data_IF_109933537018
#
_entry.id   IF_109933537018
#
_cell.length_a   1.000
_cell.length_b   1.000
_cell.length_c   1.000
_cell.angle_alpha   90.00
_cell.angle_beta   90.00
_cell.angle_gamma   90.00
#
_symmetry.space_group_name_H-M   'P 1'
#
loop_
_entity.id
_entity.type
_entity.pdbx_description
1 polymer ?
#
# COMPACT_ATOMS: atom_id res chain seq x y z
N UNK A 1 -0.12 -1.43 14.40
CA UNK A 1 -0.31 -2.55 14.20
C UNK A 1 0.01 -3.41 15.35
N UNK A 2 -0.56 -3.29 16.79
CA UNK A 2 -0.08 -4.01 17.61
C UNK A 2 -0.90 -5.34 18.05
N UNK A 3 -1.78 -5.34 17.45
CA UNK A 3 -2.57 -6.78 17.59
C UNK A 3 -3.70 -6.29 18.56
N UNK A 4 -3.21 -5.58 19.92
CA UNK A 4 -4.29 -5.46 21.66
C UNK A 4 -4.54 -4.65 21.56
N UNK A 5 -4.13 -3.34 20.38
CA UNK A 5 -4.31 -2.48 21.04
C UNK A 5 -5.94 -1.43 20.18
N UNK A 6 -6.79 -0.90 21.16
CA UNK A 6 -7.96 -0.27 20.69
C UNK A 6 -7.16 1.07 19.38
N UNK A 7 -7.57 0.82 18.58
CA UNK A 7 -6.91 2.30 17.59
C UNK A 7 -7.86 3.47 17.47
N UNK A 8 -9.14 3.15 17.70
CA UNK A 8 -10.08 4.45 18.06
C UNK A 8 -9.50 4.72 19.14
N UNK A 9 -9.62 4.07 20.40
CA UNK A 9 -9.48 5.01 21.90
C UNK A 9 -7.46 5.07 22.34
N UNK A 10 -6.62 4.75 21.14
CA UNK A 10 -5.57 4.29 21.23
C UNK A 10 -5.35 3.97 22.82
N UNK A 11 -5.98 2.87 23.44
CA UNK A 11 -5.29 1.82 24.33
C UNK A 11 -5.65 0.71 24.43
N UNK A 12 -4.83 -0.36 24.88
CA UNK A 12 -4.58 -1.78 25.27
C UNK A 12 -5.84 -2.42 25.30
N UNK A 13 -6.81 -2.66 24.83
CA UNK A 13 -7.97 -3.89 24.54
C UNK A 13 -8.25 -4.54 25.84
N UNK A 14 -8.81 -4.25 26.82
CA UNK A 14 -8.91 -5.70 27.70
C UNK A 14 -9.66 -7.17 27.04
N UNK A 15 -10.68 -6.67 26.19
CA UNK A 15 -10.96 -7.82 25.87
C UNK A 15 -9.86 -8.78 24.70
N UNK A 16 -8.89 -8.31 23.79
CA UNK A 16 -8.12 -8.51 22.95
C UNK A 16 -7.05 -9.53 23.81
N UNK A 17 -6.79 -8.33 25.14
CA UNK A 17 -5.63 -9.32 25.95
C UNK A 17 -6.27 -10.38 26.37
N UNK A 18 -7.52 -10.14 27.08
CA UNK A 18 -8.34 -11.73 27.72
C UNK A 18 -8.41 -12.90 27.07
N UNK A 19 -8.22 -12.88 25.33
CA UNK A 19 -8.56 -13.46 24.37
C UNK A 19 -7.26 -14.35 24.37
N UNK A 20 -6.28 -13.01 24.28
CA UNK A 20 -4.82 -13.80 24.28
C UNK A 20 -4.24 -14.39 25.41
N UNK A 21 -4.77 -14.80 26.50
CA UNK A 21 -4.22 -14.69 28.07
C UNK A 21 -2.83 -13.91 28.67
N UNK A 22 -2.98 -12.76 28.32
CA UNK A 22 -2.33 -11.94 28.79
C UNK A 22 -2.87 -10.65 29.89
N UNK A 23 -2.04 -9.88 30.04
CA UNK A 23 -2.41 -8.63 30.98
C UNK A 23 -1.85 -7.20 30.31
N UNK A 24 -2.63 -6.29 31.27
CA UNK A 24 -2.09 -5.33 30.56
C UNK A 24 -0.82 -4.68 31.29
N UNK A 25 -0.33 -5.61 32.06
CA UNK A 25 1.35 -5.41 33.11
C UNK A 25 2.09 -5.92 31.67
N UNK A 26 1.96 -7.20 30.81
CA UNK A 26 2.27 -7.23 29.95
C UNK A 26 2.40 -6.41 28.54
N UNK A 27 2.38 -5.25 28.83
CA UNK A 27 2.04 -4.35 27.40
C UNK A 27 3.10 -3.23 28.21
N UNK A 28 3.99 -2.58 26.22
CA UNK A 28 4.83 -1.15 27.10
C UNK A 28 3.56 -0.55 27.28
N UNK A 29 3.96 1.27 27.40
CA UNK A 29 3.60 2.28 27.44
C UNK A 29 3.08 2.53 25.74
N UNK A 30 2.26 3.09 25.89
CA UNK A 30 1.28 3.46 24.46
C UNK A 30 2.02 4.89 23.89
N UNK A 31 2.53 5.38 23.03
CA UNK A 31 2.93 6.79 23.05
C UNK A 31 3.08 7.33 21.62
N UNK A 32 2.66 8.34 21.37
CA UNK A 32 2.68 8.64 20.12
C UNK A 32 3.88 9.15 19.01
N UNK A 33 3.76 9.15 17.62
CA UNK A 33 5.05 8.87 17.21
C UNK A 33 6.30 9.85 17.10
N UNK A 34 5.84 10.87 17.71
CA UNK A 34 6.58 11.89 17.77
C UNK A 34 7.30 11.70 19.39
N UNK A 35 6.58 11.92 20.51
CA UNK A 35 6.56 11.88 21.45
C UNK A 35 7.81 11.34 22.44
N UNK A 36 8.90 11.44 23.34
CA UNK A 36 9.84 11.49 24.03
C UNK A 36 9.88 10.37 24.54
N UNK A 37 10.31 8.76 24.11
CA UNK A 37 10.61 7.45 25.52
C UNK A 37 12.00 7.35 26.19
N UNK A 38 12.58 8.28 25.79
CA UNK A 38 13.91 8.09 26.78
C UNK A 38 15.46 8.58 25.77
N UNK A 39 16.25 8.33 26.29
CA UNK A 39 17.64 8.89 25.68
C UNK A 39 18.47 7.78 25.12
N UNK A 40 19.36 8.26 24.54
CA UNK A 40 20.29 6.97 23.87
C UNK A 40 21.12 6.82 25.26
N UNK A 41 21.41 5.27 25.36
CA UNK A 41 22.21 4.78 26.30
C UNK A 41 23.36 5.31 26.39
N UNK A 42 23.89 5.76 27.56
CA UNK A 42 25.45 6.32 27.50
C UNK A 42 26.62 5.39 26.67
N UNK A 43 26.68 3.96 26.91
CA UNK A 43 27.24 2.83 26.11
C UNK A 43 27.48 3.35 24.72
N UNK A 44 26.11 3.36 24.19
CA UNK A 44 25.92 3.73 23.05
C UNK A 44 26.36 4.60 22.45
N UNK A 45 25.85 5.85 23.21
CA UNK A 45 26.39 7.34 22.83
C UNK A 45 28.13 7.75 22.56
N UNK A 46 28.63 6.80 24.05
CA UNK A 46 30.17 6.60 23.44
C UNK A 46 31.21 5.89 22.69
N UNK A 47 30.12 4.70 22.66
CA UNK A 47 30.20 3.98 21.17
C UNK A 47 30.57 4.51 19.59
N UNK A 48 29.37 5.00 19.52
CA UNK A 48 29.16 6.21 18.08
C UNK A 48 29.77 7.39 18.41
N UNK A 49 29.97 7.58 19.81
CA UNK A 49 30.64 8.79 19.84
C UNK A 49 29.82 10.69 19.34
N UNK A 50 28.36 10.35 19.71
CA UNK A 50 27.17 11.12 19.63
C UNK A 50 27.65 12.38 20.38
N UNK A 51 28.04 13.51 19.83
CA UNK A 51 28.28 14.86 20.98
C UNK A 51 27.32 15.28 21.95
N UNK A 52 26.07 15.15 21.62
CA UNK A 52 25.06 15.63 21.90
C UNK A 52 23.91 14.38 22.88
N UNK A 53 23.29 14.56 23.41
CA UNK A 53 21.96 13.38 23.70
C UNK A 53 21.31 13.32 22.44
N UNK A 54 20.88 12.15 22.47
CA UNK A 54 19.83 11.70 21.30
C UNK A 54 18.87 11.16 22.30
N UNK A 55 17.51 11.50 21.58
CA UNK A 55 16.56 11.41 22.09
C UNK A 55 15.78 10.01 21.34
N UNK A 56 15.36 9.42 21.94
CA UNK A 56 14.28 8.40 21.52
C UNK A 56 13.10 8.76 21.05
N UNK A 57 12.44 8.43 20.18
CA UNK A 57 10.93 8.65 20.14
C UNK A 57 9.91 7.50 19.89
N UNK A 58 8.50 7.65 19.73
CA UNK A 58 7.73 6.35 19.85
C UNK A 58 8.01 5.73 18.45
N UNK A 59 8.27 6.72 17.34
CA UNK A 59 8.34 6.22 15.95
C UNK A 59 7.18 6.01 14.91
N UNK A 60 7.34 4.92 13.88
CA UNK A 60 6.25 4.83 13.25
C UNK A 60 6.31 3.21 12.30
N UNK A 61 4.95 3.25 11.94
CA UNK A 61 5.44 1.89 11.25
C UNK A 61 5.82 2.62 9.64
N UNK A 62 6.28 1.44 8.28
CA UNK A 62 6.85 1.62 7.48
C UNK A 62 5.60 3.37 6.98
N UNK A 63 4.22 2.39 6.34
CA UNK A 63 3.66 3.34 5.15
C UNK A 63 3.25 4.53 5.89
N UNK A 64 2.83 4.86 7.62
CA UNK A 64 2.72 6.22 8.06
C UNK A 64 3.98 6.54 8.16
N UNK A 65 5.42 6.06 8.23
CA UNK A 65 6.38 7.31 7.89
C UNK A 65 6.78 7.52 6.17
N UNK A 66 6.27 6.62 5.67
CA UNK A 66 6.61 7.40 4.10
C UNK A 66 5.77 8.68 3.97
N UNK A 67 4.02 7.99 4.32
CA UNK A 67 3.54 9.16 3.95
C UNK A 67 3.82 10.81 4.38
N UNK A 68 4.06 10.58 5.96
CA UNK A 68 4.99 11.87 6.42
C UNK A 68 6.27 12.61 5.71
N UNK A 69 7.18 11.63 5.41
CA UNK A 69 8.42 11.66 4.35
C UNK A 69 7.95 12.50 2.70
N UNK A 70 6.78 11.76 2.45
CA UNK A 70 6.55 12.53 1.07
C UNK A 70 5.47 13.67 1.16
N UNK A 71 5.08 14.08 2.80
CA UNK A 71 4.10 15.16 2.78
C UNK A 71 2.83 14.88 2.99
N UNK A 72 2.18 13.47 2.93
CA UNK A 72 1.06 12.91 2.70
C UNK A 72 0.18 12.90 3.91
N UNK A 73 0.05 14.36 4.89
CA UNK A 73 -0.25 13.97 5.59
C UNK A 73 -2.01 14.93 5.78
N UNK A 74 -2.78 15.01 5.12
CA UNK A 74 -3.56 15.75 4.73
C UNK A 74 -4.87 14.54 4.40
N UNK A 75 -6.28 14.73 5.35
CA UNK A 75 -7.40 13.87 4.43
C UNK A 75 -7.43 13.69 3.23
N UNK A 76 -7.11 14.91 2.40
CA UNK A 76 -7.92 14.91 1.08
C UNK A 76 -6.19 14.30 0.00
N UNK A 77 -5.22 14.09 0.78
CA UNK A 77 -3.89 13.44 -0.26
C UNK A 77 -3.81 11.75 0.26
N UNK A 78 -3.26 10.78 -0.55
CA UNK A 78 -3.26 9.78 -1.03
C UNK A 78 -2.23 9.25 -1.54
N UNK A 79 -1.52 8.07 -1.71
CA UNK A 79 -0.94 7.37 -2.02
C UNK A 79 -0.90 5.96 -2.65
N UNK A 80 -0.50 5.67 -3.66
CA UNK A 80 -0.77 4.16 -4.33
C UNK A 80 0.81 3.74 -4.36
N UNK A 81 1.02 2.98 -3.71
CA UNK A 81 2.04 1.96 -3.75
C UNK A 81 2.08 0.79 -4.97
N UNK A 82 2.79 0.91 -5.87
CA UNK A 82 2.83 -0.47 -6.89
C UNK A 82 4.02 -0.75 -6.98
N UNK A 83 4.64 -1.92 -5.74
CA UNK A 83 5.52 -2.61 -5.82
C UNK A 83 5.46 -4.12 -5.82
N UNK A 84 5.99 -5.13 -5.43
CA UNK A 84 5.40 -6.52 -5.26
C UNK A 84 4.02 -6.64 -5.11
N UNK A 85 3.79 -5.81 -3.71
CA UNK A 85 2.14 -5.64 -3.54
C UNK A 85 1.75 -4.37 -3.85
N UNK A 86 0.39 -4.28 -3.79
CA UNK A 86 0.13 -3.01 -3.89
C UNK A 86 -0.69 -2.24 -2.69
N UNK A 87 -0.74 -0.98 -2.52
CA UNK A 87 -1.23 -0.52 -1.38
C UNK A 87 -1.57 1.05 -1.75
N UNK A 88 -3.06 1.12 -1.30
CA UNK A 88 -3.54 2.66 -1.88
C UNK A 88 -3.45 3.23 0.27
N UNK A 89 -3.34 4.22 0.27
CA UNK A 89 -2.90 4.73 2.02
C UNK A 89 -3.65 6.09 1.63
N UNK A 90 -4.68 6.31 2.62
CA UNK A 90 -4.94 8.02 3.04
C UNK A 90 -4.98 8.09 4.34
N UNK A 91 -4.98 9.14 4.94
CA UNK A 91 -4.66 9.51 6.04
C UNK A 91 -5.99 10.34 6.37
N UNK A 92 -6.51 10.09 7.63
CA UNK A 92 -7.93 10.73 8.05
C UNK A 92 -7.63 11.44 9.91
N UNK A 93 -8.46 12.15 9.63
CA UNK A 93 -8.68 13.22 11.06
C UNK A 93 -9.56 12.38 11.89
N UNK A 94 -10.20 11.42 11.72
CA UNK A 94 -10.77 10.77 12.74
C UNK A 94 -10.64 9.35 12.51
N UNK A 95 -11.05 8.47 13.49
CA UNK A 95 -11.02 6.86 13.10
C UNK A 95 -12.01 6.52 12.16
N UNK A 96 -11.44 6.07 11.23
CA UNK A 96 -12.78 5.30 10.56
C UNK A 96 -12.14 3.36 10.48
N UNK A 97 -13.45 2.46 9.83
CA UNK A 97 -12.98 1.18 9.37
C UNK A 97 -14.07 0.93 8.60
N UNK A 98 -13.33 0.16 7.72
CA UNK A 98 -14.49 -1.02 6.87
C UNK A 98 -14.11 -2.27 6.78
N UNK A 99 -14.29 -2.86 8.29
CA UNK A 99 -14.04 -4.55 8.28
C UNK A 99 -14.58 -5.51 7.73
N UNK A 100 -15.64 -5.58 6.91
CA UNK A 100 -16.25 -6.28 5.64
C UNK A 100 -15.78 -6.41 4.50
N UNK A 101 -14.64 -5.35 4.28
CA UNK A 101 -13.88 -5.35 2.58
C UNK A 101 -12.32 -5.49 3.36
N UNK A 102 -12.04 -6.09 4.65
CA UNK A 102 -10.51 -5.72 5.29
C UNK A 102 -9.83 -4.94 4.94
N UNK A 103 -10.50 -3.56 4.51
CA UNK A 103 -9.42 -2.55 4.90
C UNK A 103 -8.92 -1.74 6.18
N UNK A 104 -7.68 -1.68 6.40
CA UNK A 104 -6.77 -1.81 7.29
C UNK A 104 -7.07 -0.06 8.08
N UNK A 105 -7.24 -0.41 9.23
CA UNK A 105 -7.30 1.17 10.05
C UNK A 105 -6.26 1.31 10.95
N UNK A 106 -5.15 2.26 11.40
CA UNK A 106 -4.39 2.11 11.82
C UNK A 106 -4.01 3.74 12.64
N UNK A 107 -3.47 3.74 13.58
CA UNK A 107 -3.18 5.48 13.97
C UNK A 107 -1.58 5.78 13.39
N UNK A 108 -2.17 7.09 12.65
CA UNK A 108 -0.84 7.66 11.92
C UNK A 108 0.35 7.87 13.15
N UNK A 109 1.39 7.78 12.04
CA UNK A 109 2.82 8.29 13.13
C UNK A 109 2.74 9.90 13.48
N UNK A 110 1.60 10.38 13.17
CA UNK A 110 1.33 11.80 13.76
C UNK A 110 0.10 11.89 14.40
N UNK A 111 0.31 13.06 15.45
CA UNK A 111 -0.63 13.01 16.91
C UNK A 111 -2.22 13.22 16.18
N UNK A 112 -3.36 12.50 16.61
CA UNK A 112 -4.43 12.43 16.32
C UNK A 112 -4.64 12.23 14.90
N UNK A 113 -4.20 11.64 14.45
CA UNK A 113 -4.37 11.43 13.16
C UNK A 113 -4.34 9.51 13.18
N UNK A 114 -5.70 8.82 12.16
CA UNK A 114 -5.56 8.26 11.87
C UNK A 114 -5.32 7.76 9.80
N UNK A 115 -5.21 6.38 9.53
CA UNK A 115 -5.00 6.34 8.19
C UNK A 115 -6.10 5.31 7.77
N UNK A 116 -6.02 4.84 6.82
CA UNK A 116 -6.54 3.76 5.75
C UNK A 116 -6.13 2.94 4.80
N UNK A 117 -6.00 1.80 5.13
CA UNK A 117 -5.01 1.19 3.88
C UNK A 117 -5.88 0.09 3.29
N UNK A 118 -5.63 0.12 2.06
CA UNK A 118 -6.09 -1.23 1.22
C UNK A 118 -5.12 -1.88 0.78
N UNK A 119 -5.17 -3.34 0.99
CA UNK A 119 -3.81 -3.98 0.43
C UNK A 119 -4.00 -5.07 -0.33
N UNK A 120 -3.07 -5.37 -1.89
CA UNK A 120 -3.72 -6.00 -2.78
C UNK A 120 -2.04 -6.87 -2.72
N UNK A 121 -2.05 -8.16 -2.76
CA UNK A 121 -1.47 -8.94 -2.25
C UNK A 121 -0.38 -8.95 -3.19
N UNK A 122 -0.73 -9.32 -4.29
CA UNK A 122 0.32 -9.12 -5.63
C UNK A 122 0.14 -8.36 -6.60
N UNK A 123 0.74 -7.37 -7.30
CA UNK A 123 0.84 -6.08 -7.60
C UNK A 123 2.37 -6.60 -8.94
N UNK A 124 2.97 -5.35 -8.47
CA UNK A 124 4.03 -5.82 -9.62
C UNK A 124 4.62 -7.02 -9.98
N UNK A 125 4.44 -8.04 -8.72
CA UNK A 125 4.96 -9.30 -8.93
C UNK A 125 3.80 -10.25 -10.22
N UNK A 126 2.85 -9.99 -10.36
CA UNK A 126 2.06 -10.34 -11.26
C UNK A 126 2.45 -10.19 -12.85
N UNK A 127 3.35 -9.03 -12.82
CA UNK A 127 4.20 -8.39 -14.30
C UNK A 127 5.54 -9.51 -14.29
N UNK A 128 6.33 -9.50 -13.03
CA UNK A 128 6.84 -10.26 -13.14
C UNK A 128 7.19 -12.01 -12.86
N UNK A 129 5.66 -11.98 -12.80
CA UNK A 129 5.54 -13.40 -12.89
C UNK A 129 5.03 -14.08 -14.42
N UNK A 130 4.50 -12.96 -15.11
CA UNK A 130 4.22 -12.99 -16.71
C UNK A 130 5.36 -12.84 -17.79
N UNK A 131 6.43 -12.04 -17.13
CA UNK A 131 7.66 -11.76 -17.83
C UNK A 131 8.35 -13.33 -17.76
N UNK A 132 8.35 -14.20 -16.31
CA UNK A 132 8.74 -15.46 -16.20
C UNK A 132 8.50 -16.29 -17.43
N UNK A 133 7.26 -16.72 -17.31
CA UNK A 133 6.48 -17.16 -18.24
C UNK A 133 6.61 -17.22 -19.41
N UNK A 134 6.15 -15.88 -20.06
CA UNK A 134 6.68 -15.18 -21.10
C UNK A 134 8.19 -15.85 -21.93
N UNK A 135 8.76 -15.59 -20.61
CA UNK A 135 10.69 -15.33 -21.68
C UNK A 135 11.08 -13.95 -22.11
N UNK A 136 10.10 -12.88 -21.89
CA UNK A 136 10.83 -11.50 -21.88
C UNK A 136 10.97 -10.63 -20.54
N UNK A 137 11.77 -9.33 -20.67
CA UNK A 137 11.71 -8.07 -19.80
C UNK A 137 10.93 -7.64 -19.19
N UNK A 138 11.15 -7.07 -18.32
CA UNK A 138 9.85 -6.29 -18.23
C UNK A 138 9.21 -4.89 -18.96
N UNK A 139 10.70 -4.64 -19.27
CA UNK A 139 10.73 -3.56 -20.47
C UNK A 139 9.71 -3.97 -21.74
N UNK A 140 10.67 -5.13 -22.03
CA UNK A 140 9.66 -5.99 -23.19
C UNK A 140 7.97 -5.84 -23.04
N UNK A 141 7.94 -6.40 -22.03
CA UNK A 141 6.16 -6.65 -21.81
C UNK A 141 5.46 -5.95 -21.74
N UNK A 142 5.77 -4.66 -21.22
CA UNK A 142 5.54 -3.12 -21.06
C UNK A 142 4.96 -2.78 -22.75
N UNK A 143 6.50 -2.56 -23.26
CA UNK A 143 5.89 -2.04 -24.07
C UNK A 143 5.51 -2.75 -25.42
N UNK A 144 5.04 -4.62 -25.47
CA UNK A 144 4.33 -5.04 -25.52
C UNK A 144 2.93 -4.47 -25.63
N UNK A 145 2.39 -4.74 -24.32
CA UNK A 145 1.09 -4.28 -23.43
C UNK A 145 0.61 -2.69 -23.90
N UNK A 146 1.31 -1.84 -24.25
CA UNK A 146 1.40 -0.68 -24.58
C UNK A 146 0.71 -0.67 -26.24
N UNK A 147 1.71 -1.26 -26.79
CA UNK A 147 1.28 -1.76 -28.60
C UNK A 147 0.00 -2.11 -28.32
N UNK A 148 0.04 -3.03 -27.84
CA UNK A 148 -1.67 -4.41 -27.74
C UNK A 148 -2.54 -2.98 -27.37
N UNK A 149 -2.43 -2.22 -26.51
CA UNK A 149 -3.14 -1.17 -25.93
C UNK A 149 -4.11 -0.31 -27.02
N UNK A 150 -2.65 0.02 -28.13
CA UNK A 150 -2.79 1.16 -29.24
C UNK A 150 -3.58 0.47 -30.11
N UNK A 151 -3.09 -0.67 -30.59
CA UNK A 151 -4.20 -0.80 -31.82
C UNK A 151 -4.93 -2.41 -31.77
N UNK A 152 -5.95 -2.82 -31.07
CA UNK A 152 -6.24 -3.80 -30.47
C UNK A 152 -7.78 -3.37 -30.11
N UNK A 153 -8.70 -4.55 -30.71
CA UNK A 153 -9.94 -4.49 -29.47
C UNK A 153 -9.75 -4.80 -28.46
N UNK A 154 -10.04 -4.03 -27.80
CA UNK A 154 -10.29 -4.41 -25.96
C UNK A 154 -10.80 -4.75 -25.52
N UNK A 155 -12.43 -4.48 -26.28
CA UNK A 155 -13.67 -5.79 -25.80
C UNK A 155 -13.23 -7.24 -26.01
N UNK A 156 -12.42 -7.65 -26.65
CA UNK A 156 -12.03 -8.89 -26.72
C UNK A 156 -11.08 -9.44 -25.99
N UNK A 157 -10.11 -9.01 -25.20
CA UNK A 157 -9.34 -9.27 -24.38
C UNK A 157 -9.38 -9.91 -22.90
N UNK A 158 -8.15 -10.82 -22.51
CA UNK A 158 -8.81 -11.47 -21.87
C UNK A 158 -8.68 -11.03 -20.58
N UNK A 159 -9.10 -11.18 -19.29
CA UNK A 159 -9.94 -10.69 -17.83
C UNK A 159 -8.39 -11.34 -17.44
N UNK A 160 -7.64 -10.88 -16.42
CA UNK A 160 -6.43 -11.56 -15.70
C UNK A 160 -7.11 -10.90 -14.22
N UNK A 161 -7.44 -11.86 -13.28
CA UNK A 161 -7.90 -11.40 -11.45
C UNK A 161 -6.35 -12.09 -11.14
N UNK A 162 -5.48 -11.23 -10.67
CA UNK A 162 -4.77 -10.49 -9.71
C UNK A 162 -4.32 -11.45 -8.38
N UNK A 163 -4.89 -12.38 -8.09
CA UNK A 163 -5.64 -13.01 -6.76
C UNK A 163 -4.00 -13.91 -6.34
N UNK A 164 -2.16 -13.73 -7.29
CA UNK A 164 -1.08 -14.83 -6.94
C UNK A 164 -1.36 -15.72 -5.70
N UNK A 165 -1.15 -14.61 -4.87
CA UNK A 165 -0.75 -15.16 -3.35
C UNK A 165 -2.24 -15.26 -2.06
N UNK A 166 -3.36 -15.49 -2.56
CA UNK A 166 -4.53 -15.12 -2.08
C UNK A 166 -4.85 -13.49 -2.10
N UNK A 167 -6.23 -12.95 -1.50
CA UNK A 167 -6.55 -11.54 -1.66
C UNK A 167 -6.58 -11.06 -0.52
N UNK A 168 -6.25 -9.89 -0.06
CA UNK A 168 -6.71 -9.40 1.36
C UNK A 168 -8.02 -8.01 0.88
N UNK A 169 -7.92 -6.72 0.57
CA UNK A 169 -8.79 -5.95 0.42
C UNK A 169 -9.21 -6.24 -1.21
N UNK A 170 -10.34 -6.47 -1.91
CA UNK A 170 -11.63 -6.45 -0.98
C UNK A 170 -12.15 -7.58 0.07
N UNK A 171 -11.86 -9.28 -1.05
CA UNK A 171 -11.94 -10.42 -0.57
C UNK A 171 -11.69 -11.32 0.90
N UNK A 172 -10.93 -10.73 1.35
CA UNK A 172 -10.19 -11.37 2.56
C UNK A 172 -9.86 -12.83 2.21
N UNK A 173 -9.45 -13.54 1.11
CA UNK A 173 -9.99 -14.50 1.17
C UNK A 173 -8.09 -15.04 0.60
N UNK A 174 -7.82 -15.94 1.15
CA UNK A 174 -6.27 -16.97 1.56
C UNK A 174 -6.06 -17.70 0.36
N UNK A 175 -7.41 -17.99 -0.07
CA UNK A 175 -7.33 -19.48 -0.96
C UNK A 175 -7.88 -18.50 -2.39
N UNK A 176 -7.92 -17.69 -2.85
CA UNK A 176 -8.61 -17.35 -4.08
C UNK A 176 -6.92 -16.77 -4.48
N UNK A 177 -7.15 -17.22 -6.02
CA UNK A 177 -6.05 -17.53 -6.38
C UNK A 177 -5.77 -17.05 -8.43
N UNK A 178 -4.68 -16.47 -8.65
CA UNK A 178 -5.16 -15.58 -9.98
C UNK A 178 -5.43 -16.61 -11.17
N UNK A 179 -6.14 -15.90 -12.24
CA UNK A 179 -6.95 -16.63 -13.21
C UNK A 179 -6.87 -15.91 -14.41
N UNK A 180 -6.92 -16.48 -15.75
CA UNK A 180 -7.12 -16.12 -16.78
C UNK A 180 -8.66 -16.18 -17.33
N UNK A 181 -9.43 -15.55 -17.70
CA UNK A 181 -10.65 -15.74 -18.23
C UNK A 181 -10.99 -15.02 -19.58
N UNK A 182 -11.72 -15.62 -20.69
CA UNK A 182 -12.18 -15.79 -21.99
C UNK A 182 -10.95 -15.34 -22.85
N UNK A 183 -9.97 -16.81 -22.61
CA UNK A 183 -8.73 -16.71 -23.59
C UNK A 183 -9.72 -17.28 -25.05
N UNK A 184 -9.18 -17.34 -26.00
CA UNK A 184 -9.85 -17.72 -27.31
C UNK A 184 -8.25 -18.39 -28.32
N UNK A 185 -8.32 -19.14 -28.96
CA UNK A 185 -7.55 -19.28 -29.69
C UNK A 185 -6.27 -18.86 -30.76
N UNK A 186 -6.51 -17.46 -30.49
CA UNK A 186 -5.51 -16.67 -31.21
C UNK A 186 -5.11 -15.29 -29.56
N UNK A 187 -5.55 -15.67 -28.88
CA UNK A 187 -4.81 -15.24 -28.00
C UNK A 187 -3.59 -14.66 -28.04
N UNK A 188 -2.76 -14.02 -27.97
CA UNK A 188 -1.56 -13.86 -28.24
C UNK A 188 -0.33 -13.48 -26.75
N UNK A 189 0.66 -13.42 -26.73
CA UNK A 189 1.85 -12.90 -25.49
C UNK A 189 1.49 -11.71 -24.89
N UNK A 190 1.03 -10.81 -25.78
CA UNK A 190 0.76 -8.97 -25.65
C UNK A 190 -0.11 -9.20 -25.30
N UNK A 191 -1.71 -9.43 -25.69
CA UNK A 191 -2.49 -10.06 -25.20
C UNK A 191 -2.59 -10.29 -23.20
N UNK A 192 -2.20 -11.30 -23.25
CA UNK A 192 -1.54 -11.55 -21.82
C UNK A 192 -0.94 -10.78 -20.63
N UNK A 193 0.00 -10.18 -21.41
CA UNK A 193 0.78 -9.07 -20.78
C UNK A 193 0.05 -7.95 -20.25
N UNK A 194 -0.97 -7.43 -21.42
CA UNK A 194 -1.96 -6.06 -21.61
C UNK A 194 -2.73 -6.38 -20.32
N UNK A 195 -3.30 -7.85 -20.31
CA UNK A 195 -4.34 -8.45 -19.36
C UNK A 195 -3.60 -8.40 -18.08
N UNK A 196 -2.55 -8.70 -17.55
CA UNK A 196 -2.04 -8.90 -16.18
C UNK A 196 -1.90 -7.29 -15.81
N UNK A 197 -1.26 -6.40 -16.72
CA UNK A 197 -1.24 -4.89 -16.06
C UNK A 197 -2.66 -4.52 -15.65
N UNK A 198 -3.49 -4.64 -16.65
CA UNK A 198 -4.73 -3.93 -16.61
C UNK A 198 -5.71 -4.77 -14.85
N UNK A 199 -5.62 -6.00 -14.67
CA UNK A 199 -6.06 -6.82 -13.74
C UNK A 199 -5.53 -6.30 -12.40
N UNK A 200 -4.51 -5.89 -12.37
CA UNK A 200 -3.65 -5.09 -11.12
C UNK A 200 -4.43 -3.83 -11.16
N UNK A 201 -4.28 -2.99 -12.29
CA UNK A 201 -5.44 -1.64 -12.49
C UNK A 201 -6.78 -1.85 -11.51
N UNK A 202 -7.07 -2.89 -12.18
CA UNK A 202 -8.63 -3.22 -11.49
C UNK A 202 -8.61 -3.48 -9.94
N UNK A 203 -7.48 -4.56 -9.76
CA UNK A 203 -7.44 -5.07 -8.42
C UNK A 203 -7.35 -3.68 -7.39
N UNK A 204 -6.67 -2.59 -7.46
CA UNK A 204 -6.37 -1.46 -7.14
C UNK A 204 -7.44 -0.27 -6.83
N UNK A 205 -8.12 -0.79 -7.71
CA UNK A 205 -9.76 0.12 -7.76
C UNK A 205 -10.46 -0.38 -6.96
N UNK A 206 -10.25 -1.59 -6.79
CA UNK A 206 -11.78 -2.47 -5.92
C UNK A 206 -11.20 -2.10 -4.37
N UNK A 207 -9.70 -1.76 -4.58
CA UNK A 207 -9.19 -1.31 -3.17
C UNK A 207 -9.57 0.08 -2.68
N UNK A 208 -9.41 0.56 -3.96
CA UNK A 208 -9.84 2.65 -4.10
C UNK A 208 -11.57 2.49 -2.98
N UNK A 209 -12.31 1.51 -4.11
CA UNK A 209 -13.60 1.85 -3.98
C UNK A 209 -13.95 1.10 -2.21
N UNK A 210 -13.28 -0.27 -1.84
CA UNK A 210 -13.50 -0.44 -0.26
C UNK A 210 -13.59 0.72 0.36
N UNK A 211 -11.93 1.68 0.59
CA UNK A 211 -11.64 2.76 1.46
C UNK A 211 -12.90 4.16 1.18
N UNK A 212 -13.59 4.13 -0.47
CA UNK A 212 -14.71 4.99 -0.51
C UNK A 212 -16.14 5.29 0.21
N UNK A 213 -15.88 3.71 0.44
CA UNK A 213 -17.38 3.24 0.70
C UNK A 213 -17.42 4.10 2.63
N UNK A 214 -16.59 4.40 2.75
CA UNK A 214 -16.26 4.98 4.71
C UNK A 214 -15.67 6.12 4.07
N UNK A 215 -14.46 6.68 3.60
CA UNK A 215 -14.17 8.06 3.37
C UNK A 215 -13.47 8.18 1.82
N UNK A 216 -14.60 9.30 1.72
CA UNK A 216 -14.31 9.91 0.20
C UNK A 216 -13.63 10.93 -0.34
N UNK A 217 -12.94 12.03 0.90
CA UNK A 217 -12.15 12.78 0.41
C UNK A 217 -10.12 12.25 0.61
N UNK A 218 -9.97 12.15 -0.83
CA UNK A 218 -8.68 12.21 -1.53
C UNK A 218 -8.95 12.53 -2.88
N UNK A 219 -8.30 13.97 -3.19
CA UNK A 219 -8.64 14.33 -4.37
C UNK A 219 -7.21 14.14 -5.39
N UNK A 220 -5.99 14.41 -4.28
CA UNK A 220 -4.83 13.61 -4.79
C UNK A 220 -4.08 12.72 -4.61
N UNK A 221 -3.84 12.08 -5.95
CA UNK A 221 -3.20 10.58 -5.50
C UNK A 221 -1.86 10.77 -5.87
N UNK A 222 -0.69 10.33 -5.47
CA UNK A 222 0.67 10.00 -5.67
C UNK A 222 1.49 8.99 -5.81
N UNK A 223 1.97 8.50 -7.07
CA UNK A 223 2.14 7.06 -6.83
C UNK A 223 3.99 7.23 -6.66
N UNK A 224 3.93 5.55 -5.93
CA UNK A 224 5.49 5.32 -5.22
C UNK A 224 5.65 3.80 -5.94
N UNK A 225 6.33 3.46 -5.68
CA UNK A 225 6.96 2.23 -5.94
C UNK A 225 7.87 1.98 -7.52
N UNK A 226 8.21 0.92 -7.67
CA UNK A 226 9.28 0.56 -8.97
C UNK A 226 8.06 0.81 -10.41
N UNK A 227 6.71 0.51 -9.94
CA UNK A 227 5.60 0.53 -11.05
C UNK A 227 5.39 1.85 -11.22
N UNK A 228 5.41 2.62 -10.60
CA UNK A 228 5.55 4.22 -10.87
C UNK A 228 6.81 4.53 -11.72
N UNK A 229 7.61 4.28 -12.10
CA UNK A 229 8.49 4.51 -13.54
C UNK A 229 7.82 3.67 -14.80
N UNK A 230 6.76 3.41 -14.87
CA UNK A 230 6.21 3.08 -16.03
C UNK A 230 5.35 4.16 -16.25
N UNK A 231 5.37 5.03 -17.61
CA UNK A 231 4.18 6.08 -17.90
C UNK A 231 3.23 5.66 -18.42
N UNK A 232 3.19 4.23 -19.50
CA UNK A 232 2.16 3.62 -19.71
C UNK A 232 1.44 2.69 -18.25
N UNK A 233 1.55 2.47 -17.97
CA UNK A 233 0.94 2.05 -16.19
C UNK A 233 0.42 2.95 -15.70
N UNK A 234 1.00 4.09 -15.37
CA UNK A 234 0.27 5.17 -14.56
C UNK A 234 -0.76 5.39 -15.43
N UNK A 235 -0.38 5.59 -17.02
CA UNK A 235 -1.79 6.45 -18.14
C UNK A 235 -2.97 5.52 -17.73
N UNK A 236 -2.56 4.22 -17.95
CA UNK A 236 -3.85 2.96 -17.68
C UNK A 236 -4.22 3.10 -16.52
N UNK A 237 -3.51 3.29 -15.34
CA UNK A 237 -4.34 3.07 -13.80
C UNK A 237 -5.10 4.47 -13.56
N UNK A 238 -4.27 5.82 -14.05
CA UNK A 238 -5.41 6.45 -14.20
C UNK A 238 -6.22 6.53 -14.80
N UNK A 239 -6.46 5.98 -16.19
CA UNK A 239 -8.01 6.30 -17.11
C UNK A 239 -8.70 4.98 -16.24
N UNK A 240 -8.20 3.99 -15.51
CA UNK A 240 -9.39 3.49 -14.31
C UNK A 240 -9.83 3.30 -13.20
N UNK A 241 -9.06 4.32 -12.82
CA UNK A 241 -9.21 5.16 -11.41
C UNK A 241 -9.96 5.94 -11.81
N UNK A 242 -10.20 6.80 -12.69
CA UNK A 242 -10.77 8.08 -12.94
C UNK A 242 -10.12 9.25 -12.01
N UNK A 243 -8.75 9.29 -12.11
CA UNK A 243 -7.83 10.06 -10.86
C UNK A 243 -6.71 10.79 -11.64
N UNK A 244 -6.22 11.79 -11.26
CA UNK A 244 -5.02 12.01 -11.52
C UNK A 244 -3.84 11.90 -10.82
N UNK A 245 -2.80 11.32 -11.41
CA UNK A 245 -1.83 10.80 -10.20
C UNK A 245 -0.46 11.57 -10.89
N UNK A 246 0.07 11.85 -9.50
CA UNK A 246 1.21 12.29 -9.68
C UNK A 246 2.40 11.41 -9.31
N UNK A 247 3.79 11.84 -9.89
CA UNK A 247 4.26 10.40 -8.90
C UNK A 247 5.39 11.96 -8.27
N UNK A 248 6.29 11.29 -7.05
CA UNK A 248 6.86 11.68 -5.94
C UNK A 248 8.60 11.40 -6.50
N UNK A 249 9.02 12.71 -6.59
CA UNK A 249 10.08 12.45 -6.54
C UNK A 249 11.35 11.57 -5.85
N UNK A 250 10.93 11.92 -4.55
CA UNK A 250 11.75 11.54 -3.32
C UNK A 250 10.96 10.12 -2.75
N UNK A 251 10.15 9.40 -3.70
CA UNK A 251 9.62 8.33 -3.08
C UNK A 251 10.37 6.72 -2.45
N UNK A 252 11.77 6.81 -2.75
CA UNK A 252 12.57 5.85 -2.87
C UNK A 252 12.85 5.76 -1.38
N UNK A 253 13.03 7.15 -0.38
CA UNK A 253 13.37 7.38 0.69
C UNK A 253 12.01 7.82 1.51
N UNK A 254 11.53 7.37 1.08
CA UNK A 254 9.92 8.09 1.71
C UNK A 254 9.73 7.96 3.34
N UNK A 255 10.31 6.65 3.66
CA UNK A 255 9.70 5.98 4.98
C UNK A 255 11.15 6.24 5.82
N UNK A 256 12.14 6.74 5.06
CA UNK A 256 13.58 7.04 6.34
C UNK A 256 13.19 8.71 6.18
N UNK A 257 12.84 9.23 5.48
CA UNK A 257 12.67 11.06 5.73
C UNK A 257 11.48 10.88 6.37
N UNK A 258 10.69 10.18 6.31
CA UNK A 258 9.53 10.76 7.46
C UNK A 258 9.94 10.38 8.69
N UNK A 259 11.09 9.13 9.16
CA UNK A 259 11.26 9.41 10.09
C UNK A 259 12.21 10.65 11.04
N UNK A 260 13.16 10.84 9.79
CA UNK A 260 13.45 12.04 10.34
C UNK A 260 13.46 13.26 10.08
N UNK A 261 12.21 13.55 10.27
CA UNK A 261 11.21 14.52 10.02
C UNK A 261 10.57 15.02 11.11
#
# INVERSE_FOLDING_TARGET
>A
GTLWMNIEDRTWSDKLLAASFLLKDHMPTLVEGNEETGILKPSIKEKFKFSKNVIVVGGAGDNAAAAAGMGIVDDNQSFISLGTSGVFFTPTKKFLKNTQDAVHSFCHCLPNKWHLMSVMLSASSCLDWICLITGQSIEAALQNAKNFYANEDLINTPYFLPYMSGERTPHNDPHVRGSFHYLKTNTNQAALQFSVIEGVCFGILDGINSIKSVNNNFDDIFMVGGGSRSSFWLTLLSSIIQRKLSVCDQSEFGAALGVAR
#
